data_IF_902886406567
#
_entry.id   IF_902886406567
#
_cell.length_a   1.000
_cell.length_b   1.000
_cell.length_c   1.000
_cell.angle_alpha   90.00
_cell.angle_beta   90.00
_cell.angle_gamma   90.00
#
_symmetry.space_group_name_H-M   'P 1'
#
loop_
_entity.id
_entity.type
_entity.pdbx_description
1 polymer ?
#
# COMPACT_ATOMS: atom_id res chain seq x y z
N UNK A 1 7.58 -26.19 31.35
CA UNK A 1 7.72 -26.10 29.67
C UNK A 1 7.19 -24.93 29.44
N UNK A 2 7.80 -23.92 29.60
CA UNK A 2 7.70 -21.89 29.23
C UNK A 2 9.00 -21.29 28.60
N UNK A 3 9.81 -22.05 28.39
CA UNK A 3 10.99 -21.25 27.50
C UNK A 3 11.32 -21.40 26.20
N UNK A 4 10.27 -22.61 25.65
CA UNK A 4 10.24 -22.85 24.18
C UNK A 4 9.42 -22.24 23.15
N UNK A 5 8.37 -21.37 24.02
CA UNK A 5 7.43 -20.68 23.18
C UNK A 5 8.03 -19.50 22.81
N UNK A 6 8.97 -19.22 23.86
CA UNK A 6 9.34 -17.82 24.18
C UNK A 6 10.39 -17.50 22.41
N UNK A 7 11.37 -18.90 22.33
CA UNK A 7 12.24 -19.19 21.37
C UNK A 7 11.83 -19.10 19.81
N UNK A 8 10.15 -19.64 19.73
CA UNK A 8 9.66 -19.62 18.12
C UNK A 8 9.18 -18.79 17.71
N UNK A 9 8.45 -17.76 18.63
CA UNK A 9 7.79 -16.57 18.60
C UNK A 9 8.81 -15.73 18.26
N UNK A 10 10.17 -15.38 18.97
CA UNK A 10 11.01 -14.80 18.50
C UNK A 10 12.00 -15.23 17.04
N UNK A 11 12.22 -16.47 16.55
CA UNK A 11 12.34 -16.87 15.33
C UNK A 11 11.47 -16.43 14.17
N UNK A 12 10.08 -16.57 14.48
CA UNK A 12 9.05 -15.92 13.13
C UNK A 12 9.38 -14.63 13.10
N UNK A 13 9.61 -13.36 13.93
CA UNK A 13 10.04 -12.38 13.77
C UNK A 13 11.25 -11.76 13.25
N UNK A 14 12.04 -12.70 13.47
CA UNK A 14 13.26 -12.52 12.75
C UNK A 14 13.51 -13.20 10.89
N UNK A 15 12.47 -14.04 10.85
CA UNK A 15 12.57 -14.89 9.71
C UNK A 15 11.52 -13.43 8.50
N UNK A 16 10.28 -12.79 8.97
CA UNK A 16 9.97 -11.70 8.85
C UNK A 16 10.19 -10.47 8.54
N UNK A 17 11.90 -10.24 9.09
CA UNK A 17 12.08 -9.16 8.88
C UNK A 17 13.02 -9.01 7.64
N UNK A 18 13.69 -10.61 7.06
CA UNK A 18 14.56 -10.25 6.12
C UNK A 18 13.64 -10.94 5.17
N UNK A 19 13.13 -11.93 5.01
CA UNK A 19 11.67 -11.74 4.10
C UNK A 19 11.07 -11.08 3.52
N UNK A 20 10.92 -9.42 4.23
CA UNK A 20 10.23 -8.42 3.77
C UNK A 20 11.65 -7.85 2.87
N UNK A 21 12.24 -7.48 3.27
CA UNK A 21 13.15 -6.83 2.49
C UNK A 21 14.09 -7.52 1.21
N UNK A 22 13.90 -9.01 1.02
CA UNK A 22 14.39 -9.43 -0.02
C UNK A 22 13.08 -9.77 -1.24
N UNK A 23 11.63 -8.88 -0.33
CA UNK A 23 10.58 -8.68 -1.66
C UNK A 23 10.73 -7.51 -1.77
N UNK A 24 11.43 -6.23 -1.45
CA UNK A 24 11.37 -5.00 -1.85
C UNK A 24 12.15 -4.76 -2.81
N UNK A 25 13.27 -5.92 -2.42
CA UNK A 25 14.91 -5.16 -3.17
C UNK A 25 14.41 -5.85 -4.52
N UNK A 26 13.70 -7.47 -4.60
CA UNK A 26 13.14 -8.28 -5.72
C UNK A 26 12.18 -7.20 -6.61
N UNK A 27 11.33 -6.63 -5.87
CA UNK A 27 10.03 -6.30 -6.83
C UNK A 27 10.67 -4.44 -6.82
N UNK A 28 12.04 -4.02 -6.33
CA UNK A 28 12.15 -2.36 -6.73
C UNK A 28 11.47 -2.06 -6.29
N UNK A 29 10.88 -2.18 -4.74
CA UNK A 29 9.51 -1.26 -4.90
C UNK A 29 9.75 0.35 -3.62
N UNK A 30 11.41 0.74 -3.99
CA UNK A 30 11.96 1.66 -3.42
C UNK A 30 11.55 3.03 -4.41
N UNK A 31 11.16 4.26 -3.66
CA UNK A 31 10.71 5.56 -4.04
C UNK A 31 9.29 5.70 -4.18
N UNK A 32 8.91 6.48 -5.13
CA UNK A 32 7.34 6.87 -5.49
C UNK A 32 6.53 6.10 -6.23
N UNK A 33 5.33 5.83 -6.12
CA UNK A 33 4.70 5.25 -7.05
C UNK A 33 3.03 6.17 -6.87
N UNK A 34 2.48 5.89 -8.30
CA UNK A 34 1.46 6.77 -8.56
C UNK A 34 -0.03 5.89 -9.04
N UNK A 35 -0.97 6.23 -8.93
CA UNK A 35 -2.08 5.40 -9.86
C UNK A 35 -3.42 6.56 -9.71
N UNK A 36 -3.63 6.34 -10.64
CA UNK A 36 -4.95 7.13 -11.16
C UNK A 36 -6.45 6.21 -11.21
N UNK A 37 -7.50 6.57 -10.99
CA UNK A 37 -9.01 6.49 -11.67
C UNK A 37 -9.75 7.67 -11.82
N UNK A 38 -10.10 7.42 -12.98
CA UNK A 38 -11.15 8.55 -13.69
C UNK A 38 -12.04 8.38 -12.89
N UNK A 39 -13.03 9.57 -12.64
CA UNK A 39 -14.35 9.57 -12.25
C UNK A 39 -14.89 10.53 -12.87
N UNK A 40 -16.10 10.56 -12.97
CA UNK A 40 -16.85 11.92 -13.15
C UNK A 40 -18.17 12.17 -11.85
N UNK A 41 -17.62 13.33 -11.36
CA UNK A 41 -18.06 13.18 -10.10
C UNK A 41 -18.84 14.82 -10.19
N UNK A 42 -17.84 16.47 -10.46
CA UNK A 42 -18.20 17.70 -10.47
C UNK A 42 -17.92 17.73 -12.41
N UNK A 43 -16.75 16.82 -12.79
CA UNK A 43 -16.65 17.29 -14.30
C UNK A 43 -16.15 15.63 -14.55
N UNK A 44 -16.29 15.84 -16.33
CA UNK A 44 -15.79 14.79 -17.05
C UNK A 44 -13.75 14.33 -16.86
N UNK A 45 -13.74 15.18 -16.39
CA UNK A 45 -12.03 15.28 -16.42
C UNK A 45 -11.34 15.10 -14.71
N UNK A 46 -12.73 14.77 -14.09
CA UNK A 46 -11.96 14.53 -12.29
C UNK A 46 -11.35 13.23 -12.41
N UNK A 47 -10.30 13.28 -11.40
CA UNK A 47 -9.77 11.61 -10.88
C UNK A 47 -9.42 11.93 -9.66
N UNK A 48 -9.29 10.84 -9.16
CA UNK A 48 -9.01 10.31 -8.16
C UNK A 48 -7.65 9.69 -8.25
N UNK A 49 -6.90 10.07 -7.10
CA UNK A 49 -5.38 9.69 -6.90
C UNK A 49 -4.49 9.27 -6.34
N UNK A 50 -4.12 7.94 -6.29
CA UNK A 50 -3.10 7.38 -5.10
C UNK A 50 -1.59 7.66 -5.15
N UNK A 51 -1.13 7.97 -4.55
CA UNK A 51 0.13 8.08 -4.37
C UNK A 51 1.17 7.67 -3.28
N UNK A 52 2.21 6.71 -3.78
CA UNK A 52 2.75 5.74 -2.07
C UNK A 52 4.17 6.07 -2.68
N UNK A 53 4.87 6.29 -0.87
CA UNK A 53 5.93 6.58 -0.52
C UNK A 53 6.33 5.70 0.24
N UNK A 54 7.32 4.94 -0.30
CA UNK A 54 7.84 3.88 0.71
C UNK A 54 9.15 4.85 1.72
N UNK A 55 9.61 4.27 2.81
CA UNK A 55 10.71 4.65 3.19
C UNK A 55 11.91 4.13 3.06
N UNK A 56 12.48 4.04 3.20
CA UNK A 56 13.86 3.56 2.64
C UNK A 56 14.42 2.27 3.36
N UNK A 57 14.02 2.40 4.37
CA UNK A 57 13.86 0.52 5.20
C UNK A 57 12.51 0.05 4.74
N UNK A 58 12.22 0.48 3.57
CA UNK A 58 10.25 -0.11 3.61
C UNK A 58 9.65 -0.84 4.66
N UNK A 59 10.05 -0.24 5.72
CA UNK A 59 8.99 -0.57 7.08
C UNK A 59 7.47 0.15 6.94
N UNK A 60 7.88 1.64 6.29
CA UNK A 60 7.03 2.34 6.29
C UNK A 60 6.48 2.19 5.19
N UNK A 61 5.39 3.31 4.89
CA UNK A 61 4.32 3.39 3.37
C UNK A 61 3.80 4.68 3.72
N UNK A 62 3.75 5.95 3.28
CA UNK A 62 3.11 6.93 3.08
C UNK A 62 1.87 6.75 1.59
N UNK A 63 0.62 6.54 2.06
CA UNK A 63 -0.56 6.69 1.13
C UNK A 63 -0.77 8.60 1.35
N UNK A 64 -0.78 8.99 0.20
CA UNK A 64 -1.57 9.94 -0.07
C UNK A 64 -2.60 9.58 -1.16
N UNK A 65 -3.92 10.44 -1.05
CA UNK A 65 -5.05 10.08 -1.58
C UNK A 65 -5.79 11.78 -2.04
N UNK A 66 -5.68 11.87 -3.19
CA UNK A 66 -6.77 13.05 -3.91
C UNK A 66 -7.51 13.24 -4.90
N UNK A 67 -8.26 14.07 -4.31
CA UNK A 67 -9.62 14.03 -5.73
C UNK A 67 -9.02 15.32 -6.29
N UNK A 68 -9.05 15.36 -7.95
CA UNK A 68 -8.73 16.59 -8.75
C UNK A 68 -9.17 17.79 -8.34
N UNK A 69 -10.41 17.56 -8.24
CA UNK A 69 -11.69 19.33 -7.68
C UNK A 69 -11.22 19.58 -6.51
N UNK A 70 -10.54 19.02 -5.14
CA UNK A 70 -10.02 19.11 -3.64
C UNK A 70 -9.40 19.80 -3.74
N UNK A 71 -9.01 20.74 -2.96
CA UNK A 71 -7.88 21.67 -2.36
C UNK A 71 -7.25 21.21 -1.37
N UNK A 72 -7.47 19.42 -1.10
CA UNK A 72 -6.78 18.62 0.00
C UNK A 72 -6.79 17.73 -0.47
N UNK A 73 -5.52 17.06 0.22
CA UNK A 73 -5.56 15.34 0.26
C UNK A 73 -5.62 15.06 1.78
N UNK A 74 -5.81 13.52 1.65
CA UNK A 74 -5.66 12.85 2.79
C UNK A 74 -4.21 11.80 3.04
N UNK A 75 -3.90 12.43 4.18
CA UNK A 75 -2.15 11.39 4.31
C UNK A 75 -2.20 10.77 5.39
N UNK A 76 -2.30 9.05 4.66
CA UNK A 76 -1.86 7.73 5.90
C UNK A 76 -0.37 7.23 5.98
N UNK A 77 0.38 7.54 7.23
CA UNK A 77 1.94 6.54 6.99
C UNK A 77 1.42 5.06 8.00
N UNK A 78 1.49 4.08 7.31
CA UNK A 78 1.26 2.59 7.92
C UNK A 78 2.64 1.69 7.41
N UNK A 79 2.02 0.76 8.14
CA UNK A 79 3.51 -0.14 7.98
C UNK A 79 3.44 -1.19 7.02
N UNK A 80 4.32 -1.16 6.29
CA UNK A 80 4.65 -2.23 5.08
C UNK A 80 4.94 -3.83 5.97
N UNK A 81 4.07 -4.80 5.44
CA UNK A 81 4.13 -6.28 5.70
C UNK A 81 4.03 -6.81 4.74
N UNK A 82 5.16 -8.10 4.27
CA UNK A 82 4.59 -9.61 3.55
C UNK A 82 3.34 -10.28 4.38
N UNK A 83 2.67 -10.44 3.51
CA UNK A 83 1.39 -11.51 3.44
C UNK A 83 1.20 -12.42 2.43
N UNK A 84 2.86 -12.99 1.69
CA UNK A 84 2.67 -14.12 0.64
C UNK A 84 4.14 -14.19 0.49
N UNK A 85 4.26 -14.73 -0.73
CA UNK A 85 5.16 -14.96 -2.23
C UNK A 85 5.65 -13.21 -2.60
N UNK A 86 4.35 -12.93 -2.81
CA UNK A 86 3.88 -11.54 -3.98
C UNK A 86 2.61 -10.94 -3.45
N UNK A 87 2.84 -10.73 -2.40
CA UNK A 87 1.44 -9.69 -1.69
C UNK A 87 2.27 -9.29 -0.46
N UNK A 88 1.93 -7.62 -0.52
CA UNK A 88 2.01 -6.83 0.47
C UNK A 88 0.88 -6.65 0.98
N UNK A 89 1.12 -5.99 2.52
CA UNK A 89 -0.14 -5.21 3.14
C UNK A 89 0.22 -3.94 3.63
N UNK A 90 -0.66 -3.01 4.10
CA UNK A 90 -0.36 -1.84 4.41
C UNK A 90 -1.34 -1.84 6.32
N UNK A 91 -0.84 -1.61 7.12
CA UNK A 91 -1.68 -1.75 8.08
C UNK A 91 -1.62 -0.84 9.83
N UNK A 92 -2.59 0.04 10.10
CA UNK A 92 -1.56 0.67 11.54
C UNK A 92 -0.75 0.60 12.00
N UNK A 93 -0.13 0.90 12.87
CA UNK A 93 0.39 0.39 13.90
C UNK A 93 -0.04 -0.29 15.17
N UNK A 94 0.48 -1.39 15.40
CA UNK A 94 -0.38 -2.29 16.72
C UNK A 94 -1.86 -2.52 15.87
N UNK A 95 -2.03 -2.85 14.65
CA UNK A 95 -3.31 -3.49 13.96
C UNK A 95 -2.11 -4.37 12.86
N UNK A 96 -3.03 -5.57 12.96
CA UNK A 96 -2.56 -7.08 11.92
C UNK A 96 -3.88 -6.84 10.40
N UNK A 97 -5.05 -6.05 10.74
CA UNK A 97 -5.73 -5.92 9.72
C UNK A 97 -5.13 -4.79 8.20
N UNK A 98 -5.27 -4.98 7.35
CA UNK A 98 -4.81 -4.63 5.91
C UNK A 98 -5.99 -3.44 5.73
N UNK A 99 -5.62 -2.81 5.68
CA UNK A 99 -6.20 -1.29 5.02
C UNK A 99 -6.30 -2.04 3.08
N UNK A 100 -4.77 -1.35 3.04
CA UNK A 100 -4.02 -1.90 1.69
C UNK A 100 -3.64 -3.12 1.41
N UNK A 101 -3.96 -3.57 0.21
CA UNK A 101 -3.11 -4.83 -0.23
C UNK A 101 -2.37 -5.17 -1.89
N UNK A 102 -1.63 -5.23 -1.44
CA UNK A 102 -0.78 -4.84 -2.86
C UNK A 102 -0.10 -5.97 -3.73
N UNK A 103 -0.60 -6.25 -4.58
CA UNK A 103 -0.41 -7.45 -5.01
C UNK A 103 0.88 -7.10 -6.45
N UNK A 104 1.70 -8.12 -6.12
CA UNK A 104 2.78 -7.83 -7.13
C UNK A 104 3.24 -8.62 -8.42
N UNK A 105 3.72 -8.44 -9.49
CA UNK A 105 4.02 -9.07 -10.39
C UNK A 105 5.06 -9.37 -11.00
N UNK A 106 5.85 -10.55 -11.21
CA UNK A 106 6.70 -10.60 -11.76
C UNK A 106 7.44 -10.57 -12.93
N UNK A 107 6.37 -10.22 -13.66
CA UNK A 107 6.69 -9.94 -15.36
C UNK A 107 6.28 -8.55 -15.45
N UNK A 108 6.38 -7.82 -14.39
CA UNK A 108 5.86 -5.85 -14.52
C UNK A 108 6.60 -5.39 -12.74
N UNK A 109 7.82 -5.15 -12.91
CA UNK A 109 8.71 -4.28 -12.19
C UNK A 109 8.59 -2.84 -12.14
N UNK A 110 8.00 -2.38 -12.93
CA UNK A 110 6.80 -0.90 -13.17
C UNK A 110 5.59 -0.68 -12.80
N UNK A 111 5.11 -2.09 -12.71
CA UNK A 111 3.78 -1.45 -11.81
C UNK A 111 3.23 -2.76 -11.03
N UNK A 112 2.55 -2.64 -10.04
CA UNK A 112 1.62 -3.27 -9.28
C UNK A 112 -0.15 -2.63 -9.67
N UNK A 113 -0.28 -3.77 -8.93
CA UNK A 113 -1.84 -3.37 -8.34
C UNK A 113 -2.08 -3.46 -6.47
N UNK A 114 -2.82 -2.56 -6.29
CA UNK A 114 -3.28 -1.88 -4.97
C UNK A 114 -4.69 -1.91 -5.31
N UNK A 115 -5.28 -2.79 -3.72
CA UNK A 115 -6.75 -3.06 -3.65
C UNK A 115 -7.11 -2.64 -2.27
N UNK A 116 -8.53 -2.11 -2.19
CA UNK A 116 -8.45 -1.53 -0.65
C UNK A 116 -10.23 -1.17 -0.37
N UNK A 117 -10.75 -1.32 0.97
CA UNK A 117 -12.03 -1.00 1.26
C UNK A 117 -11.99 0.75 1.03
N UNK A 118 -12.54 1.59 0.74
CA UNK A 118 -13.27 2.63 1.00
C UNK A 118 -13.00 2.95 2.92
N UNK A 119 -12.62 4.04 3.05
CA UNK A 119 -12.04 4.31 4.15
C UNK A 119 -11.70 5.59 4.72
N UNK A 120 -11.38 6.48 4.04
CA UNK A 120 -10.51 7.72 4.25
C UNK A 120 -12.05 8.62 4.48
N UNK A 121 -11.78 9.74 4.92
CA UNK A 121 -12.88 10.76 4.87
C UNK A 121 -13.41 11.12 3.36
N UNK A 122 -12.25 11.30 2.45
CA UNK A 122 -12.49 11.74 0.86
C UNK A 122 -13.10 10.65 0.13
N UNK A 123 -12.65 9.60 0.95
CA UNK A 123 -13.09 8.33 -0.26
C UNK A 123 -14.44 8.07 0.02
N UNK A 124 -14.95 8.18 1.56
CA UNK A 124 -16.54 7.90 1.69
C UNK A 124 -17.48 9.19 0.95
N UNK A 125 -17.23 10.50 1.15
CA UNK A 125 -18.12 11.37 0.66
C UNK A 125 -18.02 11.78 -0.79
N UNK A 126 -17.37 11.23 -1.72
CA UNK A 126 -17.21 11.20 -3.03
C UNK A 126 -16.70 9.80 -3.93
N UNK A 127 -16.47 8.78 -3.13
CA UNK A 127 -16.34 7.66 -4.61
C UNK A 127 -17.43 6.70 -3.82
N UNK A 128 -18.42 6.24 -4.60
CA UNK A 128 -19.34 5.26 -4.65
C UNK A 128 -18.90 3.85 -4.57
N UNK A 129 -17.63 3.93 -5.33
CA UNK A 129 -17.65 1.80 -4.75
C UNK A 129 -16.94 2.15 -3.11
N UNK A 130 -17.42 0.65 -2.84
CA UNK A 130 -16.92 0.22 -1.59
C UNK A 130 -15.62 -0.16 -1.46
N UNK A 131 -15.31 -0.99 -2.15
CA UNK A 131 -13.82 -1.45 -2.84
C UNK A 131 -13.08 -0.94 -4.14
N UNK A 132 -11.90 -0.62 -4.14
CA UNK A 132 -11.28 -0.04 -5.11
C UNK A 132 -9.97 -0.93 -5.56
N UNK A 133 -9.71 -0.75 -6.93
CA UNK A 133 -8.45 -1.10 -7.56
C UNK A 133 -7.55 -0.35 -8.58
N UNK A 134 -6.31 -0.25 -8.11
CA UNK A 134 -5.74 0.90 -9.01
C UNK A 134 -4.18 0.36 -9.14
N UNK A 135 -4.28 0.43 -10.82
CA UNK A 135 -2.67 0.09 -10.91
C UNK A 135 -1.59 1.28 -10.60
N UNK A 136 -0.72 0.71 -9.62
CA UNK A 136 0.33 1.89 -9.12
C UNK A 136 1.23 1.65 -10.28
N UNK A 137 1.99 2.49 -10.97
CA UNK A 137 3.32 2.80 -11.72
C UNK A 137 4.21 3.30 -11.02
N UNK A 138 5.32 2.89 -11.33
CA UNK A 138 6.49 3.55 -11.14
C UNK A 138 6.33 5.23 -12.16
N UNK A 139 6.59 6.29 -11.40
CA UNK A 139 6.81 7.50 -12.30
C UNK A 139 7.92 7.56 -13.32
N UNK A 140 7.32 7.90 -14.77
CA UNK A 140 8.41 7.75 -15.96
C UNK A 140 9.21 8.97 -15.78
N UNK A 141 10.65 8.55 -15.56
CA UNK A 141 11.47 9.41 -15.04
C UNK A 141 12.10 10.09 -16.35
#
# INVERSE_FOLDING_TARGET
MKKILSLVIMSLLIASCDSLKETIDEYGLYGDWSGEIKYEIMSENDYFVKSLIFSDDSKKCTVYTGISFLNSFDQESLNVRKNGANELILTEKGNTKAIYKIYLTKSSLDSFEMKWENHTKIEREYIPEKSLTITMKRPLR
#
